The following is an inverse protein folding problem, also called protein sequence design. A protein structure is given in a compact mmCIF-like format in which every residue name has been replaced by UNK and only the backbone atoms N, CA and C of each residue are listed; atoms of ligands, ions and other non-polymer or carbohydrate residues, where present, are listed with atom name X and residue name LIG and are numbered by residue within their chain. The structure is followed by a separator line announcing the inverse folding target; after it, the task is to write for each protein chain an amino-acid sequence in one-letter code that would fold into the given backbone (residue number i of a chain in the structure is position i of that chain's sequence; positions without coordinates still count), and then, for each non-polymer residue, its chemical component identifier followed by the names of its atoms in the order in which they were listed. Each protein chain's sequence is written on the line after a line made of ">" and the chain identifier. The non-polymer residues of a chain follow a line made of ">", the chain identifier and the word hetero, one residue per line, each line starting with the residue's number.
data_IF_556020103006
#
_entry.id   IF_556020103006
#
_cell.length_a   1.000
_cell.length_b   1.000
_cell.length_c   1.000
_cell.angle_alpha   90.00
_cell.angle_beta   90.00
_cell.angle_gamma   90.00
#
_symmetry.space_group_name_H-M   'P 1'
#
loop_
_entity.id
_entity.type
_entity.pdbx_description
1 polymer ?
#
# COMPACT_ATOMS: atom_id res chain seq x y z
N UNK A 1 -3.31 11.69 5.55
CA UNK A 1 -4.36 11.60 5.17
C UNK A 1 -3.63 11.87 3.47
N UNK A 2 -4.78 12.63 2.52
CA UNK A 2 -4.35 12.13 0.89
C UNK A 2 -5.08 13.97 0.44
N UNK A 3 -4.46 14.48 -0.41
CA UNK A 3 -5.01 15.45 -1.49
C UNK A 3 -5.93 15.77 -1.57
N UNK A 4 -6.53 14.86 -2.05
CA UNK A 4 -7.81 14.85 -2.76
C UNK A 4 -8.92 13.59 -2.37
N UNK A 5 -9.41 13.64 -1.09
CA UNK A 5 -10.19 12.60 -0.32
C UNK A 5 -11.21 12.08 -1.22
N UNK A 6 -12.18 10.74 -1.52
CA UNK A 6 -13.01 10.67 -2.07
C UNK A 6 -13.81 9.55 -1.71
N UNK A 7 -14.94 9.39 -1.48
CA UNK A 7 -15.83 7.96 -0.43
C UNK A 7 -15.75 7.30 -1.53
N UNK A 8 -15.92 6.19 -1.07
CA UNK A 8 -15.68 4.55 -1.61
C UNK A 8 -14.37 3.77 -1.98
N UNK A 9 -13.69 4.49 -1.15
CA UNK A 9 -12.32 4.04 -1.28
C UNK A 9 -11.72 2.34 -0.84
N UNK A 10 -11.22 1.90 -1.16
CA UNK A 10 -10.56 0.52 -0.51
C UNK A 10 -9.96 0.04 0.65
N UNK A 11 -10.51 -0.95 1.23
CA UNK A 11 -10.56 -0.98 2.75
C UNK A 11 -8.95 -1.47 2.80
N UNK A 12 -8.30 -1.42 3.83
CA UNK A 12 -6.71 -2.13 4.43
C UNK A 12 -6.95 -3.36 3.64
N UNK A 13 -7.62 -4.16 4.13
CA UNK A 13 -7.66 -5.39 4.04
C UNK A 13 -7.55 -5.69 2.25
N UNK A 14 -8.11 -4.99 1.95
CA UNK A 14 -8.31 -4.98 -0.02
C UNK A 14 -7.23 -4.91 -0.20
N UNK A 15 -6.09 -3.88 0.00
CA UNK A 15 -5.64 -3.42 -0.66
C UNK A 15 -4.16 -4.14 -0.63
N UNK A 16 -4.17 -4.29 1.19
CA UNK A 16 -3.08 -5.45 1.39
C UNK A 16 -3.29 -6.81 0.32
N UNK A 17 -4.24 -7.56 1.10
CA UNK A 17 -4.79 -8.81 -0.09
C UNK A 17 -3.76 -8.47 -2.03
N UNK A 18 -4.76 -7.43 -2.47
CA UNK A 18 -4.10 -7.44 -3.78
C UNK A 18 -2.29 -6.90 -3.99
N UNK A 19 -1.68 -6.30 -3.12
CA UNK A 19 -0.14 -6.16 -2.79
C UNK A 19 0.54 -7.50 -2.87
N UNK A 20 -0.31 -8.72 -1.88
CA UNK A 20 0.42 -10.00 -1.38
C UNK A 20 -0.02 -10.90 -2.89
N UNK A 21 -0.52 -10.52 -3.96
CA UNK A 21 -1.29 -11.07 -4.78
C UNK A 21 0.07 -10.32 -6.11
N UNK A 22 0.25 -9.39 -5.94
CA UNK A 22 1.35 -8.64 -6.70
C UNK A 22 2.94 -9.30 -6.65
N UNK A 23 3.35 -9.30 -4.92
CA UNK A 23 4.39 -10.07 -4.42
C UNK A 23 4.28 -11.72 -4.43
N UNK A 24 3.50 -12.05 -4.68
CA UNK A 24 3.18 -13.72 -5.03
C UNK A 24 3.65 -14.25 -6.45
N UNK A 25 3.34 -12.99 -7.42
CA UNK A 25 3.49 -13.02 -8.94
C UNK A 25 5.06 -12.47 -9.49
N UNK A 26 5.35 -11.89 -8.43
CA UNK A 26 7.06 -11.15 -8.74
C UNK A 26 7.77 -12.03 -8.04
N UNK A 27 7.88 -13.03 -6.88
CA UNK A 27 8.63 -14.29 -6.47
C UNK A 27 8.48 -15.37 -7.50
N UNK A 28 7.49 -15.49 -8.32
CA UNK A 28 7.37 -16.50 -9.09
C UNK A 28 7.83 -16.21 -10.51
N UNK A 29 7.74 -14.92 -10.97
CA UNK A 29 7.87 -14.50 -12.50
C UNK A 29 8.88 -13.12 -12.95
N UNK A 30 9.39 -12.04 -11.38
CA UNK A 30 10.08 -10.94 -11.67
C UNK A 30 9.36 -10.10 -12.74
N UNK A 31 8.05 -9.78 -12.10
CA UNK A 31 7.26 -9.13 -13.02
C UNK A 31 7.57 -7.37 -12.42
N UNK A 32 7.81 -7.09 -11.18
CA UNK A 32 7.82 -5.74 -10.61
C UNK A 32 8.91 -5.45 -11.05
N UNK A 33 8.90 -4.11 -10.79
CA UNK A 33 10.64 -3.77 -11.65
C UNK A 33 10.36 -2.09 -10.73
N UNK A 34 9.41 -1.25 -10.05
CA UNK A 34 9.47 -0.21 -9.98
C UNK A 34 8.16 0.65 -9.04
N UNK A 35 8.26 0.44 -8.17
CA UNK A 35 6.87 0.95 -7.54
C UNK A 35 6.44 2.04 -6.53
N UNK A 36 5.96 3.47 -7.15
CA UNK A 36 5.46 4.93 -6.68
C UNK A 36 4.52 4.70 -5.82
N UNK A 37 4.59 5.45 -4.39
CA UNK A 37 4.07 5.80 -3.34
C UNK A 37 4.05 7.44 -2.71
N UNK A 38 2.41 7.65 -3.47
CA UNK A 38 2.12 8.82 -3.70
C UNK A 38 1.09 9.55 -2.88
N UNK A 39 0.43 10.63 -3.00
CA UNK A 39 -0.46 11.35 -2.43
C UNK A 39 -0.48 11.41 -1.00
N UNK A 40 0.31 11.25 -0.27
CA UNK A 40 0.51 10.85 1.01
C UNK A 40 0.34 13.19 1.49
N UNK A 41 -0.22 13.05 2.45
CA UNK A 41 -0.26 14.66 2.85
C UNK A 41 0.00 14.50 4.08
N UNK A 42 1.35 14.69 4.77
CA UNK A 42 1.24 15.03 6.38
C UNK A 42 0.48 15.88 7.18
N UNK A 43 -0.12 16.81 6.12
CA UNK A 43 -0.91 18.56 7.30
C UNK A 43 -2.13 18.21 7.26
N UNK A 44 -2.33 16.59 6.30
CA UNK A 44 -3.98 16.21 6.46
C UNK A 44 -3.74 15.15 7.07
N UNK A 45 -2.82 14.41 7.34
CA UNK A 45 -2.77 13.20 8.34
C UNK A 45 -2.92 13.21 9.58
N UNK A 46 -3.70 12.76 10.35
CA UNK A 46 -3.89 11.80 11.86
C UNK A 46 -2.34 11.27 12.08
N UNK A 47 -1.60 11.74 12.82
CA UNK A 47 -0.41 11.05 13.52
C UNK A 47 0.31 9.66 12.67
N UNK A 48 0.13 10.46 11.69
CA UNK A 48 1.08 9.53 10.49
C UNK A 48 0.20 8.04 10.23
N UNK A 49 -1.30 7.80 10.55
CA UNK A 49 -1.96 7.17 10.22
C UNK A 49 -1.83 6.66 8.62
N UNK A 50 -2.08 7.91 7.70
CA UNK A 50 -1.85 7.24 6.56
C UNK A 50 -0.09 7.43 5.66
N UNK A 51 0.51 7.48 6.03
CA UNK A 51 2.01 7.64 6.09
C UNK A 51 2.09 5.91 6.31
N UNK A 52 2.17 5.61 7.78
CA UNK A 52 2.30 4.37 8.30
C UNK A 52 1.33 3.00 7.00
N UNK A 53 0.14 3.42 6.85
CA UNK A 53 -1.08 2.97 6.17
C UNK A 53 -0.23 2.26 4.49
N UNK A 54 0.59 3.49 4.16
CA UNK A 54 1.85 3.22 2.70
C UNK A 54 2.78 2.70 3.04
N UNK A 55 3.38 3.04 4.26
CA UNK A 55 4.55 1.99 4.56
C UNK A 55 4.35 0.28 4.92
N UNK A 56 3.01 0.25 5.08
CA UNK A 56 2.51 -1.47 5.45
C UNK A 56 2.37 -1.99 4.10
N UNK A 57 1.67 -1.35 3.64
CA UNK A 57 1.28 -1.90 2.20
C UNK A 57 2.35 -1.97 0.98
N UNK A 58 3.22 -1.46 0.87
CA UNK A 58 4.17 -1.21 0.38
C UNK A 58 5.63 -2.38 0.88
N UNK A 59 5.43 -2.81 1.72
CA UNK A 59 5.90 -3.92 2.62
C UNK A 59 5.36 -5.33 2.41
N UNK A 60 4.28 -4.96 2.48
CA UNK A 60 3.16 -6.50 1.58
C UNK A 60 3.76 -6.53 -0.20
N UNK A 61 3.80 -5.68 -0.79
CA UNK A 61 4.26 -5.45 -2.24
C UNK A 61 5.52 -6.45 -2.34
N UNK A 62 6.63 -6.04 -1.38
CA UNK A 62 7.79 -6.44 -1.32
C UNK A 62 8.16 -7.75 -0.48
N UNK A 63 6.58 -8.58 -0.24
CA UNK A 63 6.88 -10.14 0.43
C UNK A 63 6.36 -10.07 2.02
N UNK A 64 6.56 -8.93 2.70
CA UNK A 64 5.94 -9.11 3.98
C UNK A 64 4.26 -9.53 4.27
N UNK A 65 4.34 -10.77 4.98
CA UNK A 65 3.20 -11.40 5.21
C UNK A 65 2.37 -11.09 6.72
N UNK A 66 1.26 -11.49 6.92
CA UNK A 66 1.10 -11.24 8.44
C UNK A 66 1.35 -12.55 9.42
N UNK A 67 1.60 -13.77 8.30
CA UNK A 67 2.00 -15.51 8.72
C UNK A 67 3.12 -15.67 8.07
#
# INVERSE_FOLDING_TARGET
>A
GVGTPVRGGVTYREAHAALEAVSRRDEARGILRSMDVVEVNPILDEANETATLAAELTASTFGKRIL
#
